data_IF_403179254296
#
_entry.id   IF_403179254296
#
_cell.length_a   1.000
_cell.length_b   1.000
_cell.length_c   1.000
_cell.angle_alpha   90.00
_cell.angle_beta   90.00
_cell.angle_gamma   90.00
#
_symmetry.space_group_name_H-M   'P 1'
#
loop_
_entity.id
_entity.type
_entity.pdbx_description
1 polymer ?
#
# COMPACT_ATOMS: atom_id res chain seq x y z
N UNK A 1 50.72 -53.42 46.76
CA UNK A 1 49.54 -52.45 46.47
C UNK A 1 48.90 -51.78 47.48
N UNK A 2 48.61 -50.41 47.69
CA UNK A 2 48.36 -50.01 49.08
C UNK A 2 46.57 -50.04 49.07
N UNK A 3 45.47 -50.32 49.82
CA UNK A 3 44.61 -50.64 49.89
C UNK A 3 43.70 -49.13 48.86
N UNK A 4 43.97 -47.83 49.27
CA UNK A 4 43.81 -46.86 48.77
C UNK A 4 43.33 -47.34 47.30
N UNK A 5 45.00 -47.85 46.15
CA UNK A 5 45.11 -47.98 45.01
C UNK A 5 44.06 -48.80 44.29
N UNK A 6 43.83 -49.76 44.89
CA UNK A 6 42.74 -51.17 44.77
C UNK A 6 41.45 -50.19 44.45
N UNK A 7 40.81 -49.36 45.22
CA UNK A 7 39.75 -48.48 45.82
C UNK A 7 39.22 -47.98 44.90
N UNK A 8 40.39 -47.49 44.25
CA UNK A 8 40.50 -46.27 42.87
C UNK A 8 40.05 -46.98 41.89
N UNK A 9 41.18 -47.89 41.89
CA UNK A 9 41.36 -48.83 40.01
C UNK A 9 39.66 -49.15 40.16
N UNK A 10 38.90 -49.98 41.30
CA UNK A 10 37.48 -50.58 41.21
C UNK A 10 36.83 -49.66 40.84
N UNK A 11 36.76 -48.31 41.45
CA UNK A 11 35.72 -46.82 41.14
C UNK A 11 35.94 -46.58 39.37
N UNK A 12 37.52 -46.43 39.19
CA UNK A 12 37.49 -46.29 37.84
C UNK A 12 36.84 -47.30 36.69
N UNK A 13 37.14 -48.92 37.19
CA UNK A 13 36.53 -49.67 36.00
C UNK A 13 34.70 -49.97 36.00
N UNK A 14 34.62 -49.71 37.59
CA UNK A 14 33.30 -49.54 37.26
C UNK A 14 32.40 -48.67 37.00
N UNK A 15 33.02 -47.31 36.88
CA UNK A 15 32.63 -46.17 36.52
C UNK A 15 32.64 -46.18 34.36
N UNK A 16 33.54 -47.00 33.98
CA UNK A 16 34.18 -47.49 32.77
C UNK A 16 32.88 -48.33 32.04
N UNK A 17 32.68 -49.31 32.86
CA UNK A 17 31.58 -50.15 32.88
C UNK A 17 29.89 -49.59 32.61
N UNK A 18 30.03 -48.71 33.42
CA UNK A 18 28.42 -48.24 33.02
C UNK A 18 28.37 -46.86 32.26
N UNK A 19 29.36 -46.64 31.71
CA UNK A 19 29.75 -45.68 30.52
C UNK A 19 29.18 -46.33 29.37
N UNK A 20 29.57 -47.34 29.37
CA UNK A 20 29.84 -48.82 28.19
C UNK A 20 28.81 -48.84 28.08
N UNK A 21 27.87 -49.73 28.97
CA UNK A 21 26.98 -49.95 29.28
C UNK A 21 25.44 -48.78 28.88
N UNK A 22 25.60 -47.93 29.15
CA UNK A 22 24.88 -46.94 28.67
C UNK A 22 24.58 -46.51 27.47
N UNK A 23 26.41 -46.16 26.75
CA UNK A 23 26.20 -46.29 25.42
C UNK A 23 25.77 -47.18 24.30
N UNK A 24 25.80 -48.85 24.73
CA UNK A 24 25.14 -49.94 24.33
C UNK A 24 24.16 -50.34 24.21
N UNK A 25 23.14 -49.94 25.81
CA UNK A 25 21.74 -50.42 25.63
C UNK A 25 21.14 -48.30 25.91
N UNK A 26 21.19 -47.33 24.99
CA UNK A 26 20.50 -46.07 25.36
C UNK A 26 19.21 -46.49 25.80
N UNK A 27 19.09 -45.64 26.37
CA UNK A 27 17.40 -45.47 26.81
C UNK A 27 16.75 -45.20 25.62
N UNK A 28 15.63 -46.25 25.47
CA UNK A 28 14.40 -45.90 24.19
C UNK A 28 13.89 -44.55 23.67
N UNK A 29 13.90 -43.90 25.00
CA UNK A 29 13.34 -42.18 24.39
C UNK A 29 14.56 -41.44 24.32
N UNK A 30 15.89 -42.02 24.03
CA UNK A 30 16.64 -40.72 23.32
C UNK A 30 16.75 -40.62 22.11
N UNK A 31 16.30 -42.05 21.45
CA UNK A 31 15.94 -41.91 19.76
C UNK A 31 14.68 -40.96 19.14
N UNK A 32 13.79 -41.43 20.04
CA UNK A 32 12.82 -40.58 20.23
C UNK A 32 12.41 -38.55 19.74
N UNK A 33 13.40 -38.29 21.06
CA UNK A 33 14.04 -37.16 21.32
C UNK A 33 14.71 -36.57 19.99
N UNK A 34 15.58 -37.32 19.60
CA UNK A 34 16.38 -36.97 18.55
C UNK A 34 15.39 -36.90 17.03
N UNK A 35 14.90 -37.93 16.76
CA UNK A 35 13.80 -37.90 15.78
C UNK A 35 13.02 -36.76 15.48
N UNK A 36 12.41 -36.59 16.87
CA UNK A 36 11.42 -35.23 16.96
C UNK A 36 12.50 -34.15 16.70
N UNK A 37 13.46 -33.60 17.33
CA UNK A 37 13.98 -32.50 16.75
C UNK A 37 14.64 -32.52 15.34
N UNK A 38 15.01 -33.80 14.63
CA UNK A 38 15.11 -33.63 13.18
C UNK A 38 13.69 -33.82 12.38
N UNK A 39 12.56 -33.81 13.23
CA UNK A 39 11.03 -33.32 12.44
C UNK A 39 10.88 -31.91 12.09
N UNK A 40 11.80 -30.91 13.87
CA UNK A 40 11.65 -29.94 14.10
C UNK A 40 12.65 -29.35 13.26
N UNK A 41 13.45 -29.41 12.84
CA UNK A 41 14.55 -29.10 11.77
C UNK A 41 14.53 -28.85 10.45
N UNK A 42 13.87 -30.28 10.41
CA UNK A 42 13.55 -30.96 8.99
C UNK A 42 12.49 -30.48 8.30
N UNK A 43 11.70 -30.33 8.79
CA UNK A 43 10.36 -29.13 8.22
C UNK A 43 10.89 -27.65 8.02
N UNK A 44 12.05 -27.17 7.94
CA UNK A 44 12.28 -25.90 7.35
C UNK A 44 12.80 -25.65 5.98
N UNK A 45 11.54 -26.21 5.59
CA UNK A 45 11.53 -25.76 3.92
C UNK A 45 12.30 -24.17 3.92
N UNK A 46 13.36 -24.30 2.84
CA UNK A 46 14.35 -22.97 3.20
C UNK A 46 13.54 -21.93 3.05
N UNK A 47 13.41 -20.92 4.02
CA UNK A 47 13.01 -19.70 3.78
C UNK A 47 13.08 -18.70 2.22
N UNK A 48 14.45 -19.07 1.50
CA UNK A 48 15.05 -18.99 0.30
C UNK A 48 14.07 -19.74 -1.27
N UNK A 49 13.54 -21.25 -0.49
CA UNK A 49 12.23 -21.66 -1.33
C UNK A 49 10.80 -20.76 -1.30
N UNK A 50 10.76 -20.61 0.01
CA UNK A 50 9.42 -19.94 -0.01
C UNK A 50 9.95 -18.12 -0.40
N UNK A 51 10.63 -17.50 -0.31
CA UNK A 51 11.22 -16.33 -1.22
C UNK A 51 11.39 -15.96 -2.06
N UNK A 52 11.78 -17.36 -3.11
CA UNK A 52 11.85 -17.87 -4.60
C UNK A 52 10.48 -17.96 -5.10
N UNK A 53 9.80 -18.67 -4.33
CA UNK A 53 8.01 -19.12 -4.70
C UNK A 53 7.49 -17.53 -4.62
N UNK A 54 7.41 -16.49 -3.80
CA UNK A 54 6.70 -15.55 -4.16
C UNK A 54 7.68 -14.41 -5.22
N UNK A 55 8.86 -14.36 -5.30
CA UNK A 55 9.50 -13.82 -6.41
C UNK A 55 9.49 -14.27 -7.94
N UNK A 56 8.78 -16.05 -7.89
CA UNK A 56 8.77 -16.08 -9.54
C UNK A 56 6.89 -16.28 -9.64
N UNK A 57 6.33 -15.15 -9.15
CA UNK A 57 4.84 -14.39 -9.57
C UNK A 57 5.38 -13.28 -9.44
N UNK A 58 5.99 -12.92 -10.30
CA UNK A 58 5.81 -11.06 -10.74
C UNK A 58 4.45 -11.46 -11.39
N UNK A 59 3.46 -11.19 -10.70
CA UNK A 59 1.76 -10.86 -11.18
C UNK A 59 2.05 -9.91 -12.28
N UNK A 60 1.89 -10.56 -13.56
CA UNK A 60 1.71 -9.52 -15.00
C UNK A 60 1.11 -8.67 -14.77
N UNK A 61 1.58 -7.59 -13.64
CA UNK A 61 1.21 -6.37 -13.40
C UNK A 61 0.59 -5.40 -14.95
N UNK A 62 -0.64 -5.00 -15.16
CA UNK A 62 -0.56 -4.09 -16.71
C UNK A 62 -0.31 -3.11 -16.59
N UNK A 63 -0.80 -1.95 -17.16
CA UNK A 63 -0.60 -0.27 -17.06
C UNK A 63 -1.20 0.23 -15.61
N UNK A 64 -0.33 0.55 -15.02
CA UNK A 64 -0.38 1.65 -13.87
C UNK A 64 0.05 0.37 -12.87
N UNK A 65 -0.15 -0.82 -12.81
CA UNK A 65 -0.10 -1.57 -11.62
C UNK A 65 -1.24 -2.60 -11.57
N UNK A 66 -1.80 -2.08 -12.15
CA UNK A 66 -3.27 -2.82 -12.29
C UNK A 66 -3.37 -3.98 -12.16
N UNK A 67 -4.42 -4.61 -11.63
CA UNK A 67 -4.43 -6.48 -11.56
C UNK A 67 -4.70 -7.15 -12.50
N UNK A 68 -5.37 -6.48 -13.23
CA UNK A 68 -6.53 -6.86 -14.09
C UNK A 68 -5.98 -5.90 -15.15
N UNK A 69 -5.99 -6.29 -16.41
CA UNK A 69 -6.09 -5.64 -17.90
C UNK A 69 -7.53 -4.68 -18.05
N UNK A 70 -7.49 -3.59 -18.55
CA UNK A 70 -8.13 -2.98 -18.76
C UNK A 70 -9.17 -3.20 -20.42
N UNK A 71 -10.45 -2.92 -20.35
CA UNK A 71 -11.32 -3.38 -21.60
C UNK A 71 -10.62 -2.39 -22.71
N UNK A 72 -10.71 -3.23 -23.91
CA UNK A 72 -10.17 -2.07 -25.49
C UNK A 72 -11.03 -0.97 -24.98
N UNK A 73 -10.82 -0.24 -25.59
CA UNK A 73 -11.36 1.59 -25.50
C UNK A 73 -10.92 2.21 -24.41
N UNK A 74 -10.63 2.08 -22.84
CA UNK A 74 -10.53 2.32 -21.90
C UNK A 74 -8.70 2.57 -21.55
N UNK A 75 -8.71 4.27 -20.61
CA UNK A 75 -8.04 4.24 -20.32
C UNK A 75 -7.69 3.30 -19.00
N UNK A 76 -6.73 2.83 -18.23
CA UNK A 76 -5.67 2.45 -16.91
C UNK A 76 -5.54 3.68 -15.99
N UNK A 77 -5.80 3.58 -15.21
CA UNK A 77 -5.54 4.67 -14.19
C UNK A 77 -4.99 3.69 -12.55
N UNK A 78 -4.65 4.50 -11.59
CA UNK A 78 -4.24 4.06 -10.59
C UNK A 78 -3.79 5.68 -9.70
N UNK A 79 -4.58 5.72 -8.63
CA UNK A 79 -4.32 6.64 -7.73
C UNK A 79 -4.04 6.58 -6.35
N UNK A 80 -3.00 7.08 -5.29
CA UNK A 80 -2.46 6.44 -4.31
C UNK A 80 -2.58 8.28 -3.70
N UNK A 81 -2.87 7.84 -2.33
CA UNK A 81 -2.93 9.45 -1.45
C UNK A 81 -1.48 9.23 -0.88
N UNK A 82 -1.23 10.65 -0.37
CA UNK A 82 -0.27 10.55 0.50
C UNK A 82 0.06 9.48 1.79
N UNK A 83 0.70 9.27 2.64
CA UNK A 83 0.85 9.12 3.78
C UNK A 83 1.22 9.81 4.34
N UNK A 84 0.77 10.23 5.47
CA UNK A 84 0.70 11.38 6.30
C UNK A 84 1.18 12.57 5.46
N UNK A 85 2.36 13.33 6.14
CA UNK A 85 2.89 14.44 5.16
C UNK A 85 4.87 13.90 4.61
N UNK A 86 4.97 12.86 4.47
CA UNK A 86 6.16 11.79 4.48
C UNK A 86 6.30 11.67 3.16
N UNK A 87 5.58 10.51 2.69
CA UNK A 87 5.24 10.49 1.40
C UNK A 87 3.80 10.38 0.47
N UNK A 88 5.04 11.47 -0.44
CA UNK A 88 3.63 11.96 -1.70
C UNK A 88 2.62 11.41 -2.64
N UNK A 89 1.84 11.75 -2.78
CA UNK A 89 0.50 11.05 -3.64
C UNK A 89 1.18 10.52 -4.96
N UNK A 90 0.97 9.50 -5.37
CA UNK A 90 1.01 9.23 -6.91
C UNK A 90 -0.36 8.69 -7.86
N UNK A 91 0.27 9.66 -9.01
CA UNK A 91 -1.65 9.98 -10.14
C UNK A 91 -0.61 8.73 -11.38
N UNK A 92 -1.34 7.87 -11.73
CA UNK A 92 -0.57 7.18 -13.12
C UNK A 92 -2.02 6.78 -13.73
N UNK A 93 -1.39 7.31 -15.21
CA UNK A 93 -2.50 7.37 -16.22
C UNK A 93 -2.25 6.39 -17.29
N UNK A 94 -3.04 5.63 -17.69
CA UNK A 94 -2.66 4.92 -19.14
C UNK A 94 -1.07 4.53 -19.08
N UNK A 95 -0.63 3.46 -18.12
CA UNK A 95 0.82 3.20 -17.66
C UNK A 95 1.69 4.28 -17.79
N UNK A 96 1.26 5.70 -17.53
CA UNK A 96 2.29 6.74 -16.93
C UNK A 96 2.15 7.06 -15.62
N UNK A 97 3.17 7.57 -15.29
CA UNK A 97 3.36 8.45 -13.59
C UNK A 97 3.33 9.64 -14.48
N UNK A 98 1.92 10.68 -14.09
CA UNK A 98 1.91 11.86 -13.97
C UNK A 98 2.08 12.38 -13.22
N UNK A 99 1.48 12.02 -12.24
CA UNK A 99 2.46 12.45 -10.70
C UNK A 99 3.05 12.14 -9.24
N UNK A 100 3.96 12.60 -8.52
CA UNK A 100 4.37 11.73 -8.22
C UNK A 100 5.62 12.46 -7.35
N UNK A 101 6.44 12.31 -6.22
CA UNK A 101 7.14 13.09 -5.82
C UNK A 101 8.82 12.79 -6.67
N UNK A 102 8.94 11.94 -7.06
CA UNK A 102 10.32 11.68 -8.22
C UNK A 102 10.12 12.54 -9.60
N UNK A 103 8.92 13.28 -9.73
CA UNK A 103 8.52 14.03 -10.93
C UNK A 103 8.34 15.46 -10.23
N UNK A 104 8.95 15.73 -8.74
CA UNK A 104 8.70 17.14 -8.18
C UNK A 104 7.67 18.02 -8.54
N UNK A 105 6.22 17.39 -8.61
CA UNK A 105 5.16 18.19 -9.17
C UNK A 105 3.91 17.68 -8.41
N UNK A 106 4.41 17.57 -7.21
CA UNK A 106 3.09 17.46 -6.05
C UNK A 106 3.51 18.17 -4.98
N UNK A 107 2.20 18.48 -3.80
CA UNK A 107 2.40 19.04 -2.52
C UNK A 107 1.71 18.72 -1.64
N UNK A 108 1.56 19.71 -0.44
CA UNK A 108 0.72 19.03 0.51
C UNK A 108 -0.79 19.80 -0.02
N UNK A 109 -2.08 19.23 0.51
CA UNK A 109 -3.25 19.21 -0.16
C UNK A 109 -3.85 18.53 -0.86
N UNK A 110 -4.44 18.97 -2.48
CA UNK A 110 -5.17 18.17 -3.12
C UNK A 110 -4.05 18.24 -4.94
N UNK A 111 -3.92 17.22 -4.94
CA UNK A 111 -3.34 16.88 -6.57
C UNK A 111 -3.85 16.48 -7.08
N UNK A 112 -4.29 17.36 -8.61
CA UNK A 112 -5.28 17.37 -9.41
C UNK A 112 -4.60 17.09 -10.59
N UNK A 113 -5.17 16.26 -11.63
CA UNK A 113 -4.97 15.76 -12.92
C UNK A 113 -6.56 16.15 -13.68
N UNK A 114 -5.92 17.03 -14.85
CA UNK A 114 -7.20 17.14 -15.72
C UNK A 114 -6.95 16.82 -17.25
N UNK A 115 -7.64 15.16 -17.72
CA UNK A 115 -7.33 14.06 -18.90
C UNK A 115 -8.47 14.44 -19.28
N UNK A 116 -7.93 15.15 -20.96
CA UNK A 116 -9.28 14.59 -22.07
C UNK A 116 -9.45 13.73 -22.18
N UNK A 117 -10.70 13.21 -22.57
CA UNK A 117 -11.09 11.59 -22.30
C UNK A 117 -11.28 10.93 -23.89
N UNK A 118 -11.07 11.76 -24.67
CA UNK A 118 -11.48 11.52 -25.85
C UNK A 118 -10.46 11.15 -26.60
N UNK A 119 -8.80 12.10 -26.68
CA UNK A 119 -7.44 11.55 -26.96
C UNK A 119 -6.97 11.21 -25.75
N UNK A 120 -6.75 10.98 -24.40
CA UNK A 120 -6.34 10.56 -23.03
C UNK A 120 -4.73 11.39 -22.94
N UNK A 121 -4.50 12.79 -23.27
CA UNK A 121 -3.77 13.79 -23.77
C UNK A 121 -3.97 14.36 -22.03
N UNK A 122 -3.11 14.44 -21.10
CA UNK A 122 -2.95 15.40 -20.03
C UNK A 122 -3.19 17.01 -20.77
N UNK A 123 -4.20 17.59 -19.64
CA UNK A 123 -4.30 18.61 -20.10
C UNK A 123 -3.46 19.96 -19.42
N UNK A 124 -4.03 19.51 -18.03
CA UNK A 124 -3.38 19.98 -16.70
C UNK A 124 -3.03 19.01 -15.61
N UNK A 125 -2.11 19.53 -14.69
CA UNK A 125 -1.83 19.38 -13.67
C UNK A 125 -1.40 20.35 -12.06
N UNK A 126 -1.81 19.84 -11.03
CA UNK A 126 -1.85 21.00 -10.41
C UNK A 126 -1.46 20.42 -8.90
N UNK A 127 -0.71 20.78 -8.01
CA UNK A 127 -0.87 20.72 -6.47
C UNK A 127 -1.50 22.02 -5.80
N UNK A 128 -2.59 21.66 -4.69
CA UNK A 128 -3.37 23.15 -4.18
C UNK A 128 -3.29 22.55 -2.91
N UNK A 129 -2.03 23.09 -1.88
CA UNK A 129 -1.92 23.65 -0.27
C UNK A 129 -3.72 24.08 0.06
N UNK A 130 -4.03 23.06 0.82
CA UNK A 130 -5.44 23.44 1.26
C UNK A 130 -5.15 23.58 2.67
N UNK A 131 -4.01 23.97 3.44
CA UNK A 131 -3.90 24.30 4.56
C UNK A 131 -3.60 25.60 4.55
N UNK A 132 -2.28 25.94 3.98
CA UNK A 132 -1.99 27.39 3.93
C UNK A 132 -1.68 28.37 2.77
N UNK A 133 -1.95 27.18 1.45
CA UNK A 133 -2.09 28.10 0.52
C UNK A 133 -3.20 28.88 -0.13
N UNK A 134 -3.38 29.66 -1.22
CA UNK A 134 -4.67 30.64 -1.68
C UNK A 134 -5.60 29.65 -2.37
N UNK A 135 -6.72 29.45 -2.09
CA UNK A 135 -7.60 28.51 -2.44
C UNK A 135 -8.56 28.81 -3.63
N UNK A 136 -8.29 30.04 -4.27
CA UNK A 136 -8.69 30.88 -5.30
C UNK A 136 -7.56 30.38 -6.38
N UNK A 137 -6.50 29.32 -6.05
CA UNK A 137 -5.90 28.63 -7.36
C UNK A 137 -6.57 27.82 -7.45
N UNK A 138 -6.91 26.89 -6.28
CA UNK A 138 -7.45 25.60 -7.16
C UNK A 138 -9.33 26.38 -7.42
N UNK A 139 -10.18 26.99 -7.08
CA UNK A 139 -10.94 27.69 -7.69
C UNK A 139 -10.49 27.86 -9.03
N UNK A 140 -9.47 28.58 -9.64
CA UNK A 140 -9.26 29.00 -10.89
C UNK A 140 -9.09 27.98 -11.94
N UNK A 141 -8.33 26.99 -11.07
CA UNK A 141 -8.05 25.92 -11.73
C UNK A 141 -9.33 24.88 -12.10
N UNK A 142 -10.31 24.88 -11.59
CA UNK A 142 -11.34 23.63 -11.58
C UNK A 142 -12.44 24.87 -12.47
N UNK A 143 -12.69 26.45 -12.66
CA UNK A 143 -12.91 26.42 -13.40
C UNK A 143 -12.98 26.70 -15.07
N UNK A 144 -11.40 26.23 -14.97
CA UNK A 144 -11.14 26.07 -16.21
C UNK A 144 -11.43 24.94 -17.40
N UNK A 145 -12.14 23.87 -16.00
CA UNK A 145 -12.23 22.31 -16.61
C UNK A 145 -13.60 22.61 -17.65
N UNK A 146 -12.78 21.63 -19.10
CA UNK A 146 -13.40 21.59 -20.25
C UNK A 146 -14.40 20.55 -20.23
N UNK A 147 -15.63 20.67 -20.71
CA UNK A 147 -16.32 18.86 -20.90
C UNK A 147 -15.44 17.98 -21.54
N UNK A 148 -15.97 17.18 -21.38
CA UNK A 148 -14.86 16.00 -21.62
C UNK A 148 -13.73 15.22 -21.07
N UNK A 149 -13.76 16.46 -20.23
CA UNK A 149 -12.47 16.15 -18.79
C UNK A 149 -12.57 14.98 -18.13
N UNK A 150 -11.81 13.81 -17.79
CA UNK A 150 -11.51 13.59 -16.57
C UNK A 150 -10.89 13.66 -15.20
N UNK A 151 -11.14 13.53 -13.97
CA UNK A 151 -10.61 14.75 -13.11
C UNK A 151 -10.03 13.78 -12.16
N UNK A 152 -8.72 13.36 -12.15
CA UNK A 152 -8.49 12.64 -10.89
C UNK A 152 -7.50 13.52 -9.73
N UNK A 153 -7.73 13.23 -8.23
CA UNK A 153 -7.59 13.45 -7.56
C UNK A 153 -6.47 12.81 -6.43
N UNK A 154 -6.11 13.12 -5.69
CA UNK A 154 -5.26 12.59 -4.32
C UNK A 154 -4.94 13.90 -3.36
N UNK A 155 -5.37 12.92 -2.21
CA UNK A 155 -4.90 14.00 -1.00
C UNK A 155 -3.42 13.42 -0.73
N UNK A 156 -2.83 14.82 0.09
CA UNK A 156 -1.58 14.50 0.59
C UNK A 156 -1.49 15.12 1.98
N UNK A 157 -1.23 14.91 2.80
CA UNK A 157 -0.96 15.25 4.21
C UNK A 157 -2.15 16.13 4.80
N UNK A 158 -3.15 17.45 4.56
CA UNK A 158 -4.23 17.77 4.89
C UNK A 158 -5.10 18.49 3.47
N UNK A 159 -6.03 17.88 3.65
CA UNK A 159 -6.95 18.57 1.85
C UNK A 159 -7.98 19.47 2.25
N UNK A 160 -8.55 19.70 2.82
CA UNK A 160 -9.75 20.12 3.57
C UNK A 160 -10.01 21.76 4.46
N UNK A 161 -9.03 22.00 5.25
CA UNK A 161 -8.76 23.00 5.36
C UNK A 161 -9.65 24.48 5.22
N UNK A 162 -9.16 24.50 3.76
CA UNK A 162 -9.40 25.95 3.18
C UNK A 162 -10.36 25.34 2.10
N UNK A 163 -11.28 24.09 2.27
CA UNK A 163 -11.93 23.96 0.47
C UNK A 163 -13.28 24.87 1.72
N UNK A 164 -14.08 25.08 0.26
CA UNK A 164 -14.93 25.94 0.39
C UNK A 164 -16.44 24.85 -0.57
N UNK A 165 -17.43 25.39 0.96
CA UNK A 165 -19.05 24.77 -0.32
C UNK A 165 -18.75 25.28 -1.81
N UNK A 166 -18.73 25.83 -2.55
CA UNK A 166 -18.15 25.88 -4.31
C UNK A 166 -17.59 25.02 -4.55
N UNK A 167 -16.60 24.64 -3.76
CA UNK A 167 -15.63 23.87 -4.26
C UNK A 167 -15.82 22.28 -3.80
N UNK A 168 -16.82 22.19 -3.08
CA UNK A 168 -17.16 20.95 -2.99
C UNK A 168 -18.42 20.85 -3.72
N UNK A 169 -19.28 21.74 -4.52
CA UNK A 169 -20.25 21.64 -5.28
C UNK A 169 -19.66 21.39 -6.38
N UNK A 170 -18.56 21.70 -6.78
CA UNK A 170 -17.78 21.24 -8.27
C UNK A 170 -17.79 19.74 -8.35
N UNK A 171 -16.70 19.31 -6.50
CA UNK A 171 -16.54 18.16 -6.99
C UNK A 171 -18.02 17.29 -7.42
N UNK A 172 -19.31 17.46 -6.28
CA UNK A 172 -20.22 16.73 -6.45
C UNK A 172 -20.63 16.71 -8.20
N UNK A 173 -20.66 18.03 -8.65
CA UNK A 173 -21.29 18.09 -9.82
C UNK A 173 -19.83 17.37 -11.49
N UNK A 174 -18.92 16.80 -10.57
CA UNK A 174 -17.71 15.72 -11.07
C UNK A 174 -18.15 14.24 -10.67
N UNK A 175 -19.18 14.14 -9.94
CA UNK A 175 -19.53 13.19 -9.63
C UNK A 175 -19.14 12.20 -8.01
N UNK A 176 -18.31 13.69 -7.45
CA UNK A 176 -18.06 12.83 -5.93
C UNK A 176 -19.52 12.80 -4.85
N UNK A 177 -19.18 11.75 -4.43
CA UNK A 177 -20.41 11.09 -3.55
C UNK A 177 -19.81 11.52 -1.89
N UNK A 178 -18.59 11.86 -1.52
CA UNK A 178 -17.77 11.64 -0.61
C UNK A 178 -17.13 13.22 -0.10
N UNK A 179 -17.08 13.75 -1.08
CA UNK A 179 -15.77 15.11 -0.49
C UNK A 179 -17.27 16.00 0.35
N UNK A 180 -17.99 16.02 0.36
CA UNK A 180 -18.95 16.79 1.39
C UNK A 180 -18.35 16.22 2.89
N UNK A 181 -17.69 15.01 2.59
CA UNK A 181 -17.26 14.65 4.42
C UNK A 181 -15.79 14.73 4.77
N UNK A 182 -15.21 15.11 3.41
CA UNK A 182 -14.16 14.98 3.70
C UNK A 182 -13.45 16.61 4.48
N UNK A 183 -12.85 15.93 5.62
CA UNK A 183 -12.52 16.69 6.58
C UNK A 183 -10.84 16.83 6.90
N UNK A 184 -10.44 17.96 8.08
CA UNK A 184 -9.02 17.63 8.51
C UNK A 184 -8.10 16.86 8.51
N UNK A 185 -7.01 16.57 7.20
CA UNK A 185 -6.14 15.70 7.35
C UNK A 185 -6.85 13.53 6.79
N UNK A 186 -7.70 13.70 6.59
CA UNK A 186 -8.29 13.06 5.55
C UNK A 186 -7.55 12.36 4.57
N UNK A 187 -7.79 10.92 4.47
CA UNK A 187 -7.21 10.03 2.94
C UNK A 187 -8.33 10.49 2.07
N UNK A 188 -8.02 10.89 0.82
CA UNK A 188 -9.40 10.66 -0.34
C UNK A 188 -8.71 10.17 -1.66
N UNK A 189 -9.33 9.72 -2.57
CA UNK A 189 -8.77 9.67 -4.01
C UNK A 189 -9.71 9.53 -4.95
N UNK A 190 -9.87 10.42 -5.89
CA UNK A 190 -11.33 10.54 -6.33
C UNK A 190 -10.78 10.58 -8.11
N UNK A 191 -11.50 9.90 -8.91
CA UNK A 191 -11.64 9.78 -10.11
C UNK A 191 -13.00 9.82 -11.11
N UNK A 192 -13.13 11.38 -11.31
CA UNK A 192 -14.70 11.78 -11.77
C UNK A 192 -14.60 12.67 -13.26
N UNK A 193 -16.00 13.39 -13.80
CA UNK A 193 -15.97 14.06 -15.11
C UNK A 193 -16.39 14.80 -14.99
N UNK A 194 -16.51 15.50 -16.28
CA UNK A 194 -17.90 16.42 -16.42
C UNK A 194 -18.56 15.86 -17.55
N UNK A 195 -19.65 16.34 -16.86
CA UNK A 195 -20.67 15.72 -17.69
C UNK A 195 -21.58 14.54 -17.13
N UNK A 196 -20.83 13.38 -15.93
CA UNK A 196 -20.99 12.35 -15.42
C UNK A 196 -22.68 12.68 -15.54
N UNK A 197 -23.68 11.49 -15.35
CA UNK A 197 -25.16 11.77 -14.99
C UNK A 197 -25.14 11.20 -13.69
N UNK A 198 -24.06 10.50 -13.13
CA UNK A 198 -24.18 9.78 -12.14
C UNK A 198 -23.17 9.71 -10.95
N UNK A 199 -23.10 9.42 -9.85
CA UNK A 199 -22.15 9.48 -9.41
C UNK A 199 -21.31 8.21 -9.47
N UNK A 200 -19.40 8.40 -9.43
CA UNK A 200 -18.68 7.81 -10.01
C UNK A 200 -18.01 6.69 -8.61
N UNK A 201 -18.23 5.45 -9.78
CA UNK A 201 -17.75 4.46 -8.67
C UNK A 201 -15.93 4.81 -8.34
N UNK A 202 -15.23 5.46 -8.73
CA UNK A 202 -14.02 5.49 -8.69
C UNK A 202 -13.94 6.44 -7.13
N UNK A 203 -14.51 6.17 -5.99
CA UNK A 203 -14.24 7.09 -4.76
C UNK A 203 -13.79 6.50 -3.91
N UNK A 204 -12.72 6.65 -3.26
CA UNK A 204 -12.76 6.13 -1.65
C UNK A 204 -12.38 7.63 -1.04
N UNK A 205 -12.82 7.38 0.57
CA UNK A 205 -12.47 8.53 1.71
C UNK A 205 -12.17 7.42 2.81
N UNK A 206 -11.09 7.79 4.02
CA UNK A 206 -10.83 7.21 5.16
C UNK A 206 -10.38 8.61 5.72
N UNK A 207 -11.28 8.68 7.14
CA UNK A 207 -11.64 9.31 8.18
C UNK A 207 -10.50 9.65 9.04
N UNK A 208 -9.57 10.40 9.16
CA UNK A 208 -9.18 10.71 10.25
C UNK A 208 -9.31 11.04 11.57
N UNK A 209 -8.91 9.76 12.51
CA UNK A 209 -9.51 8.66 13.99
C UNK A 209 -8.38 9.08 14.64
N UNK A 210 -8.08 9.36 15.68
CA UNK A 210 -7.17 9.23 16.47
C UNK A 210 -7.12 7.61 16.73
N UNK A 211 -8.53 6.77 17.17
CA UNK A 211 -8.07 5.45 17.59
C UNK A 211 -7.80 4.71 16.39
N UNK A 212 -8.15 4.88 15.11
CA UNK A 212 -7.75 4.00 13.68
C UNK A 212 -6.51 4.74 13.12
N UNK A 213 -6.24 5.69 13.30
CA UNK A 213 -5.09 5.89 12.37
C UNK A 213 -3.42 5.11 12.54
N UNK A 214 -2.85 4.48 11.39
CA UNK A 214 -1.83 3.83 11.05
C UNK A 214 -0.59 4.97 11.69
N UNK A 215 -0.74 6.56 11.30
CA UNK A 215 0.46 7.16 11.41
C UNK A 215 -0.48 7.89 12.44
N UNK A 216 0.63 8.77 13.31
CA UNK A 216 0.67 9.95 14.04
C UNK A 216 -0.24 10.97 13.87
N UNK A 217 -1.51 10.70 13.77
CA UNK A 217 -2.66 12.29 13.35
C UNK A 217 -2.83 12.18 12.28
N UNK A 218 -2.41 10.90 11.85
CA UNK A 218 -2.88 10.87 10.02
C UNK A 218 -3.62 9.19 9.70
N UNK A 219 -4.42 9.38 8.61
CA UNK A 219 -5.05 7.87 8.40
C UNK A 219 -3.94 6.90 7.47
N UNK A 220 -4.06 5.65 7.13
CA UNK A 220 -3.56 4.95 6.02
C UNK A 220 -3.73 5.80 4.88
N UNK A 221 -2.82 5.19 3.80
CA UNK A 221 -2.38 5.49 2.38
C UNK A 221 -3.92 4.80 1.72
N UNK A 222 -4.91 5.77 0.94
CA UNK A 222 -5.38 5.18 0.12
C UNK A 222 -5.02 4.67 -0.95
N UNK A 223 -5.15 3.99 -1.96
CA UNK A 223 -4.88 2.83 -3.44
C UNK A 223 -6.49 2.84 -4.07
N UNK A 224 -6.57 3.37 -5.11
CA UNK A 224 -7.56 3.09 -5.99
C UNK A 224 -7.47 2.92 -7.43
N UNK A 225 -7.84 1.88 -8.01
CA UNK A 225 -7.47 2.32 -9.80
C UNK A 225 -8.26 1.35 -10.33
N UNK A 226 -8.36 1.73 -11.90
CA UNK A 226 -9.91 1.15 -12.52
C UNK A 226 -9.20 1.75 -14.16
N UNK A 227 -10.48 1.06 -15.05
CA UNK A 227 -10.66 1.85 -16.22
C UNK A 227 -11.81 2.40 -16.26
N UNK A 228 -11.40 3.82 -17.24
CA UNK A 228 -11.79 4.65 -17.71
C UNK A 228 -12.58 4.90 -19.06
N UNK A 229 -13.54 4.70 -19.37
CA UNK A 229 -14.33 4.93 -20.97
C UNK A 229 -13.59 6.26 -21.77
N UNK A 230 -13.01 5.89 -22.59
CA UNK A 230 -13.31 6.87 -24.16
C UNK A 230 -14.06 8.27 -24.47
N UNK A 231 -15.53 7.76 -23.80
CA UNK A 231 -16.71 8.45 -24.42
C UNK A 231 -17.17 8.46 -22.65
N UNK A 232 -17.71 9.20 -22.27
CA UNK A 232 -18.25 9.51 -21.31
C UNK A 232 -20.15 9.81 -21.12
#
# INVERSE_FOLDING_TARGET
MRPRDIIQLVMVLTAILVMVYIATNPPHNAWKRAQKIRDIFGSVGSKKDQLMARESTAAILYKCGLPKKCPVNQFAFLIRSGAANVIGPKICFDGQVIMSSVKNNIGSGLNIALINVATGKVEKIGDFNMYSGDVKELLKFMKDIKPGTVVLVASYDEPATKMTDELRAMFVSLGSSMIKSVGFRDGWVFAGAVGIKQKTPFERHIKNDKAKNVYDGWPEMLEMGGCIPRRL
#
